data_IF_288642885556
#
_entry.id   IF_288642885556
#
_cell.length_a   1.000
_cell.length_b   1.000
_cell.length_c   1.000
_cell.angle_alpha   90.00
_cell.angle_beta   90.00
_cell.angle_gamma   90.00
#
_symmetry.space_group_name_H-M   'P 1'
#
loop_
_entity.id
_entity.type
_entity.pdbx_description
1 polymer ?
#
# COMPACT_ATOMS: atom_id res chain seq x y z
N UNK A 1 -6.44 -6.69 -18.80
CA UNK A 1 -5.07 -7.21 -19.90
C UNK A 1 -3.73 -7.28 -18.97
N UNK A 2 -2.98 -8.22 -18.26
CA UNK A 2 -1.87 -7.81 -17.41
C UNK A 2 -1.02 -7.25 -17.31
N UNK A 3 -0.96 -5.88 -18.80
CA UNK A 3 -0.31 -5.35 -19.07
C UNK A 3 -0.41 -3.54 -18.15
N UNK A 4 -1.68 -3.67 -17.97
CA UNK A 4 -2.64 -2.59 -17.53
C UNK A 4 -2.72 -2.53 -15.73
N UNK A 5 -2.51 -4.22 -15.57
CA UNK A 5 -2.96 -4.27 -13.75
C UNK A 5 -2.51 -3.63 -13.04
N UNK A 6 -1.21 -2.97 -13.35
CA UNK A 6 -0.25 -2.10 -12.63
C UNK A 6 -0.94 -0.49 -11.85
N UNK A 7 -1.59 0.09 -13.29
CA UNK A 7 -1.66 0.86 -13.35
C UNK A 7 -3.53 1.16 -12.89
N UNK A 8 -4.05 -0.05 -13.01
CA UNK A 8 -5.66 0.05 -12.67
C UNK A 8 -5.73 -0.20 -10.83
N UNK A 9 -4.45 -1.11 -10.24
CA UNK A 9 -4.50 -1.18 -9.15
C UNK A 9 -3.66 0.34 -8.42
N UNK A 10 -2.94 0.86 -9.14
CA UNK A 10 -2.07 2.40 -8.66
C UNK A 10 -4.13 3.12 -8.59
N UNK A 11 -4.42 3.08 -9.52
CA UNK A 11 -6.02 4.10 -9.72
C UNK A 11 -6.68 3.77 -8.37
N UNK A 12 -6.86 2.66 -8.14
CA UNK A 12 -8.08 1.90 -6.69
C UNK A 12 -7.01 2.09 -5.77
N UNK A 13 -5.70 1.93 -5.37
CA UNK A 13 -5.34 2.20 -4.24
C UNK A 13 -5.18 4.09 -4.27
N UNK A 14 -4.89 4.55 -4.82
CA UNK A 14 -5.26 6.28 -4.66
C UNK A 14 -6.48 5.89 -3.83
N UNK A 15 -7.84 5.09 -3.53
CA UNK A 15 -8.62 5.90 -3.46
C UNK A 15 -8.67 6.17 -1.91
N UNK A 16 -7.95 5.05 -1.22
CA UNK A 16 -6.98 5.21 -0.04
C UNK A 16 -6.44 6.29 0.42
N UNK A 17 -5.57 6.62 -0.48
CA UNK A 17 -5.04 8.36 -0.42
C UNK A 17 -6.06 9.37 0.28
N UNK A 18 -7.32 8.62 -0.54
CA UNK A 18 -8.41 10.13 -1.24
C UNK A 18 -9.06 10.04 0.40
N UNK A 19 -9.22 8.98 1.23
CA UNK A 19 -9.92 8.42 2.30
C UNK A 19 -9.10 9.56 3.74
N UNK A 20 -7.76 9.26 3.40
CA UNK A 20 -6.60 9.26 4.58
C UNK A 20 -6.84 10.90 4.37
N UNK A 21 -6.78 11.56 3.30
CA UNK A 21 -6.98 13.28 2.78
C UNK A 21 -8.23 13.99 3.88
N UNK A 22 -9.39 13.20 3.28
CA UNK A 22 -10.66 13.68 4.24
C UNK A 22 -11.22 13.46 5.27
N UNK A 23 -10.42 12.27 5.98
CA UNK A 23 -10.57 11.82 7.20
C UNK A 23 -10.66 12.70 8.36
N UNK A 24 -8.76 13.84 8.47
CA UNK A 24 -8.52 14.46 9.34
C UNK A 24 -9.26 16.06 8.98
N UNK A 25 -10.12 16.14 7.73
CA UNK A 25 -10.54 17.20 7.50
C UNK A 25 -12.26 17.26 7.96
N UNK A 26 -13.26 16.41 7.49
CA UNK A 26 -14.40 15.82 8.19
C UNK A 26 -14.33 15.42 9.73
N UNK A 27 -14.11 14.24 9.84
CA UNK A 27 -14.42 13.46 11.33
C UNK A 27 -14.16 14.89 12.30
N UNK A 28 -13.41 15.43 12.49
CA UNK A 28 -13.11 16.67 13.65
C UNK A 28 -14.14 17.22 13.44
N UNK A 29 -14.92 17.98 12.26
CA UNK A 29 -16.38 18.83 12.10
C UNK A 29 -17.51 18.26 12.84
N UNK A 30 -17.13 17.08 11.80
CA UNK A 30 -18.46 15.93 12.42
C UNK A 30 -18.67 15.49 14.25
N UNK A 31 -17.44 15.27 14.59
CA UNK A 31 -17.39 15.37 16.11
C UNK A 31 -17.72 16.78 16.83
N UNK A 32 -17.15 17.69 16.34
CA UNK A 32 -17.38 19.05 17.05
C UNK A 32 -19.02 19.36 17.04
N UNK A 33 -19.91 19.22 15.61
CA UNK A 33 -20.78 19.26 15.95
C UNK A 33 -21.95 18.55 16.58
N UNK A 34 -21.65 17.20 16.15
CA UNK A 34 -23.01 16.11 16.75
C UNK A 34 -22.01 15.19 17.87
N UNK A 35 -21.03 15.08 18.02
CA UNK A 35 -20.38 14.01 19.28
C UNK A 35 -19.62 13.07 17.85
N UNK A 36 -18.78 12.32 18.62
CA UNK A 36 -17.90 11.36 18.55
C UNK A 36 -18.88 9.99 17.74
N UNK A 37 -20.10 9.69 18.66
CA UNK A 37 -20.99 8.52 17.87
C UNK A 37 -21.45 8.97 16.62
N UNK A 38 -21.79 10.10 16.88
CA UNK A 38 -22.73 10.85 15.04
C UNK A 38 -21.26 10.46 13.59
N UNK A 39 -19.46 10.94 14.45
CA UNK A 39 -19.05 11.05 13.21
C UNK A 39 -18.98 9.45 13.01
N UNK A 40 -18.90 8.10 13.75
CA UNK A 40 -18.59 7.12 13.66
C UNK A 40 -20.30 6.86 12.21
N UNK A 41 -21.38 7.29 12.81
CA UNK A 41 -22.74 6.62 12.55
C UNK A 41 -22.20 7.25 10.93
N UNK A 42 -22.47 8.68 10.53
CA UNK A 42 -22.43 9.03 9.53
C UNK A 42 -21.31 8.61 8.06
N UNK A 43 -20.03 8.21 8.84
CA UNK A 43 -19.12 7.70 8.32
C UNK A 43 -19.73 6.12 7.57
N UNK A 44 -20.58 5.30 8.90
CA UNK A 44 -20.77 3.86 8.12
C UNK A 44 -22.12 4.31 7.47
N UNK A 45 -22.93 5.27 7.34
CA UNK A 45 -24.03 5.45 6.06
C UNK A 45 -23.33 5.47 5.19
N UNK A 46 -22.88 6.06 5.19
CA UNK A 46 -21.99 6.81 3.34
C UNK A 46 -21.52 5.38 3.09
N UNK A 47 -20.82 4.28 3.74
CA UNK A 47 -20.32 3.17 3.64
C UNK A 47 -21.60 2.33 2.84
N UNK A 48 -22.40 2.05 3.47
CA UNK A 48 -24.04 1.58 3.22
C UNK A 48 -24.25 1.98 1.83
N UNK A 49 -24.39 3.35 1.73
CA UNK A 49 -24.73 4.06 0.45
C UNK A 49 -23.69 3.55 -0.82
N UNK A 50 -22.71 3.55 -0.24
CA UNK A 50 -21.76 2.97 -1.57
C UNK A 50 -22.06 1.67 -1.72
N UNK A 51 -22.35 1.06 -0.80
CA UNK A 51 -22.40 -0.75 -1.35
C UNK A 51 -23.85 -0.59 -2.20
N UNK A 52 -25.09 0.11 -1.74
CA UNK A 52 -26.09 0.45 -2.50
C UNK A 52 -26.01 0.49 -3.95
N UNK A 53 -24.64 1.35 -4.40
CA UNK A 53 -24.46 2.05 -5.84
C UNK A 53 -23.76 0.50 -6.15
N UNK A 54 -22.91 0.22 -5.21
CA UNK A 54 -21.90 -1.01 -6.13
C UNK A 54 -23.06 -2.37 -6.37
N UNK A 55 -23.72 -2.34 -5.50
CA UNK A 55 -24.52 -3.18 -5.75
C UNK A 55 -25.70 -3.32 -7.10
N UNK A 56 -25.45 -1.49 -7.35
CA UNK A 56 -26.69 -1.22 -8.36
C UNK A 56 -25.86 -1.22 -9.68
N UNK A 57 -24.59 -0.89 -9.85
CA UNK A 57 -23.75 -0.78 -10.90
C UNK A 57 -22.59 -1.87 -11.21
N UNK A 58 -22.34 -2.87 -10.15
CA UNK A 58 -21.24 -3.27 -10.35
C UNK A 58 -22.37 -4.77 -11.34
N UNK A 59 -21.30 -5.08 -12.44
CA UNK A 59 -21.81 -6.20 -13.49
C UNK A 59 -19.99 -6.88 -14.06
N UNK A 60 -20.23 -8.36 -14.03
CA UNK A 60 -19.28 -8.76 -15.07
C UNK A 60 -18.58 -8.25 -16.22
N UNK A 61 -17.92 -7.68 -17.14
CA UNK A 61 -17.44 -7.21 -18.15
C UNK A 61 -18.50 -8.17 -19.19
N UNK A 62 -18.33 -9.37 -18.60
CA UNK A 62 -19.05 -10.29 -20.39
C UNK A 62 -20.49 -9.81 -19.99
N UNK A 63 -21.26 -9.74 -18.89
CA UNK A 63 -22.61 -9.41 -18.87
C UNK A 63 -22.74 -7.78 -19.07
N UNK A 64 -22.01 -7.01 -18.80
CA UNK A 64 -22.65 -5.65 -18.76
C UNK A 64 -22.97 -4.91 -19.92
N UNK A 65 -23.53 -4.30 -20.00
CA UNK A 65 -24.65 -3.41 -21.23
C UNK A 65 -23.52 -2.99 -21.81
N UNK A 66 -22.84 -2.05 -20.57
CA UNK A 66 -22.06 -0.98 -21.32
C UNK A 66 -20.51 -1.30 -21.95
N UNK A 67 -20.45 -2.28 -21.93
CA UNK A 67 -18.74 -2.78 -22.97
C UNK A 67 -19.10 -3.68 -23.94
N UNK A 68 -18.67 -2.80 -24.96
CA UNK A 68 -18.79 -3.01 -26.25
C UNK A 68 -17.52 -4.66 -26.74
N UNK A 69 -17.81 -5.41 -27.83
CA UNK A 69 -17.25 -6.17 -28.26
C UNK A 69 -15.88 -6.11 -28.24
N UNK A 70 -15.40 -4.50 -29.07
CA UNK A 70 -13.92 -4.70 -28.98
C UNK A 70 -13.23 -4.53 -27.63
N UNK A 71 -14.03 -4.10 -26.62
CA UNK A 71 -13.41 -3.64 -25.47
C UNK A 71 -13.23 -4.97 -24.53
N UNK A 72 -14.69 -6.09 -24.96
CA UNK A 72 -14.51 -7.26 -24.25
C UNK A 72 -13.22 -8.06 -24.54
N UNK A 73 -12.60 -7.73 -25.79
CA UNK A 73 -11.66 -8.41 -26.47
C UNK A 73 -10.56 -8.01 -25.74
N UNK A 74 -10.09 -6.93 -25.59
CA UNK A 74 -9.33 -6.34 -24.96
C UNK A 74 -9.01 -6.25 -23.37
N UNK A 75 -10.24 -6.55 -23.11
CA UNK A 75 -9.82 -6.92 -21.41
C UNK A 75 -9.70 -8.63 -21.07
N UNK A 76 -9.72 -9.09 -22.38
CA UNK A 76 -10.02 -10.92 -22.18
C UNK A 76 -8.57 -11.41 -23.24
N UNK A 77 -8.01 -10.19 -23.26
CA UNK A 77 -6.80 -10.51 -24.63
C UNK A 77 -5.95 -11.82 -23.98
N UNK A 78 -5.85 -11.50 -22.49
CA UNK A 78 -4.97 -12.53 -22.42
C UNK A 78 -5.36 -14.27 -21.23
N UNK A 79 -6.91 -14.08 -21.93
CA UNK A 79 -7.63 -15.17 -21.37
C UNK A 79 -7.43 -16.46 -22.51
N UNK A 80 -6.47 -17.15 -22.29
CA UNK A 80 -6.36 -18.30 -23.69
C UNK A 80 -7.98 -18.58 -24.11
N UNK A 81 -7.85 -18.12 -25.55
CA UNK A 81 -8.94 -18.50 -25.92
C UNK A 81 -9.75 -19.80 -26.28
N UNK A 82 -8.74 -21.02 -25.93
CA UNK A 82 -9.16 -22.00 -26.32
C UNK A 82 -10.18 -22.36 -24.58
N UNK A 83 -10.31 -21.74 -23.88
CA UNK A 83 -10.92 -21.83 -22.53
C UNK A 83 -12.59 -21.31 -22.60
N UNK A 84 -12.71 -20.62 -23.47
CA UNK A 84 -13.86 -20.04 -23.09
C UNK A 84 -15.24 -20.97 -23.64
N UNK A 85 -15.38 -21.94 -24.12
CA UNK A 85 -16.23 -22.40 -24.07
C UNK A 85 -16.34 -24.14 -23.66
N UNK A 86 -15.01 -24.03 -22.57
CA UNK A 86 -15.16 -24.48 -21.22
C UNK A 86 -15.09 -24.24 -20.03
N UNK A 87 -15.13 -22.95 -19.97
CA UNK A 87 -15.56 -21.92 -19.26
C UNK A 87 -17.19 -22.15 -18.32
N UNK A 88 -17.79 -21.95 -19.00
CA UNK A 88 -19.11 -22.41 -18.92
C UNK A 88 -19.66 -23.95 -18.24
N UNK A 89 -18.90 -25.08 -18.56
CA UNK A 89 -18.43 -26.21 -17.51
C UNK A 89 -17.72 -26.50 -16.98
N UNK A 90 -16.89 -25.60 -16.30
CA UNK A 90 -15.70 -25.47 -15.51
C UNK A 90 -15.64 -25.14 -14.34
N UNK A 91 -16.68 -24.33 -13.97
CA UNK A 91 -16.69 -23.38 -12.55
C UNK A 91 -16.73 -24.71 -11.28
N UNK A 92 -17.55 -25.50 -11.58
CA UNK A 92 -17.52 -26.99 -10.40
C UNK A 92 -16.29 -27.47 -10.47
N UNK A 93 -14.88 -27.31 -11.33
CA UNK A 93 -13.75 -27.89 -10.70
C UNK A 93 -12.77 -27.64 -11.04
N UNK A 94 -12.51 -26.15 -10.93
CA UNK A 94 -11.44 -25.15 -10.26
C UNK A 94 -10.55 -25.91 -9.28
N UNK A 95 -9.66 -27.10 -9.42
CA UNK A 95 -8.76 -27.28 -8.41
C UNK A 95 -8.03 -26.10 -7.40
N UNK A 96 -8.34 -25.61 -6.48
CA UNK A 96 -7.85 -24.66 -5.62
C UNK A 96 -6.66 -25.20 -4.77
N UNK A 97 -5.69 -24.57 -4.51
CA UNK A 97 -5.04 -25.07 -3.54
C UNK A 97 -5.23 -24.87 -1.85
N UNK A 98 -5.15 -25.72 -1.67
CA UNK A 98 -5.67 -25.72 -0.29
C UNK A 98 -4.46 -24.48 0.32
N UNK A 99 -5.54 -24.15 1.38
CA UNK A 99 -4.75 -23.03 2.30
C UNK A 99 -3.40 -23.46 2.84
N UNK A 100 -3.18 -24.85 3.11
CA UNK A 100 -1.59 -25.10 3.81
C UNK A 100 -0.93 -25.26 2.98
N UNK A 101 -1.21 -26.29 1.37
CA UNK A 101 -0.52 -25.85 0.57
C UNK A 101 0.44 -25.26 0.07
N UNK A 102 -0.69 -23.73 0.04
CA UNK A 102 0.02 -22.21 -0.43
C UNK A 102 1.34 -22.24 0.54
N UNK A 103 1.52 -22.07 1.60
CA UNK A 103 2.77 -21.84 2.32
C UNK A 103 3.87 -22.64 1.53
N UNK A 104 4.07 -23.82 0.86
CA UNK A 104 4.79 -25.21 0.07
C UNK A 104 5.32 -23.99 -1.42
N UNK A 105 4.83 -22.92 -1.35
CA UNK A 105 5.20 -22.30 -2.51
C UNK A 105 6.43 -20.99 -2.07
N UNK A 106 7.64 -21.01 -3.26
CA UNK A 106 8.51 -19.92 -2.41
C UNK A 106 7.85 -18.43 -2.65
N UNK A 107 7.24 -18.21 -4.05
CA UNK A 107 5.95 -17.22 -4.31
C UNK A 107 5.71 -16.35 -3.21
N UNK A 108 4.74 -17.48 -2.37
CA UNK A 108 3.84 -17.80 -0.85
C UNK A 108 4.65 -16.21 -0.66
N UNK A 109 6.14 -17.07 0.21
CA UNK A 109 6.80 -16.50 1.33
C UNK A 109 7.35 -15.25 0.68
N UNK A 110 7.55 -14.72 -0.95
CA UNK A 110 8.06 -13.77 -1.23
C UNK A 110 6.88 -12.90 -1.64
N UNK A 111 6.05 -13.01 -1.46
CA UNK A 111 4.48 -12.21 -1.25
C UNK A 111 4.38 -11.94 0.33
N UNK A 112 4.66 -12.86 1.38
CA UNK A 112 4.31 -12.67 3.06
C UNK A 112 5.75 -11.52 3.42
N UNK A 113 6.71 -11.90 2.51
CA UNK A 113 7.99 -11.12 3.06
C UNK A 113 7.85 -9.62 2.34
N UNK A 114 7.00 -9.32 1.36
CA UNK A 114 7.07 -8.12 0.37
C UNK A 114 5.75 -7.34 1.59
N UNK A 115 5.10 -8.38 1.77
CA UNK A 115 3.95 -7.53 2.59
C UNK A 115 4.07 -7.55 3.78
N UNK A 116 4.75 -8.00 4.79
CA UNK A 116 5.62 -8.14 6.26
C UNK A 116 6.24 -6.54 6.24
N UNK A 117 7.13 -6.42 5.47
CA UNK A 117 8.16 -5.31 5.49
C UNK A 117 7.89 -4.19 5.02
N UNK A 118 7.06 -4.05 4.31
CA UNK A 118 6.40 -2.68 4.02
C UNK A 118 5.04 -1.94 4.51
N UNK A 119 4.21 -3.33 4.72
CA UNK A 119 2.49 -2.73 5.28
C UNK A 119 2.44 -1.65 6.65
N UNK A 120 3.90 -2.72 7.23
CA UNK A 120 4.05 -2.10 8.69
C UNK A 120 4.63 -0.48 8.79
N UNK A 121 5.35 -0.06 7.72
CA UNK A 121 6.01 1.53 7.55
C UNK A 121 4.98 1.89 6.76
N UNK A 122 4.11 1.17 6.08
CA UNK A 122 2.87 2.52 5.67
C UNK A 122 2.06 2.87 6.65
N UNK A 123 1.53 1.76 7.30
CA UNK A 123 0.36 1.92 8.71
C UNK A 123 1.34 2.79 9.76
N UNK A 124 3.03 3.02 10.06
CA UNK A 124 3.42 3.73 10.91
C UNK A 124 3.08 5.27 10.57
N UNK A 125 3.47 5.04 9.41
CA UNK A 125 3.38 6.79 8.70
C UNK A 125 1.86 7.26 8.55
N UNK A 126 1.09 6.18 8.15
CA UNK A 126 -0.30 6.62 8.16
C UNK A 126 -0.85 7.05 9.99
N UNK A 127 -1.02 6.26 10.95
CA UNK A 127 -1.50 6.49 12.48
C UNK A 127 0.03 7.68 13.07
N UNK A 128 1.00 7.72 12.65
CA UNK A 128 2.29 8.82 13.59
C UNK A 128 2.35 9.65 12.99
N UNK A 129 2.29 10.14 11.26
CA UNK A 129 2.49 11.83 10.67
C UNK A 129 1.68 12.97 11.57
N UNK A 130 0.65 12.06 12.08
CA UNK A 130 -0.34 13.61 12.35
C UNK A 130 0.31 13.96 13.91
N UNK A 131 0.60 12.57 14.60
CA UNK A 131 1.30 12.80 16.14
C UNK A 131 2.63 13.35 16.09
N UNK A 132 3.25 13.14 15.11
CA UNK A 132 4.79 13.57 14.73
C UNK A 132 4.89 14.80 14.75
N UNK A 133 3.71 15.49 13.83
CA UNK A 133 3.69 17.23 13.68
C UNK A 133 3.36 17.41 14.83
N UNK A 134 2.57 17.28 15.72
CA UNK A 134 1.89 17.75 17.10
C UNK A 134 3.18 17.37 17.86
N UNK A 135 3.96 16.48 18.01
CA UNK A 135 4.65 16.29 19.01
C UNK A 135 6.11 17.16 18.54
N UNK A 136 6.20 17.43 17.51
CA UNK A 136 8.04 18.21 16.96
C UNK A 136 7.31 19.89 16.80
N UNK A 137 6.60 20.06 16.53
CA UNK A 137 6.10 21.28 16.06
C UNK A 137 4.96 22.14 16.85
N UNK A 138 4.34 21.16 17.79
CA UNK A 138 3.20 21.51 17.94
C UNK A 138 1.97 21.61 17.30
N UNK A 139 2.00 21.68 16.38
CA UNK A 139 0.47 21.08 15.11
C UNK A 139 -0.15 20.52 15.51
N UNK A 140 -1.31 20.61 16.58
CA UNK A 140 -2.59 19.72 16.83
C UNK A 140 -3.04 19.52 15.22
N UNK A 141 -3.72 17.71 15.13
CA UNK A 141 -4.12 17.41 14.24
C UNK A 141 -5.69 18.12 14.36
N UNK A 142 -6.07 19.08 14.98
CA UNK A 142 -7.48 20.09 14.16
C UNK A 142 -6.87 21.20 14.11
N UNK A 143 -5.84 21.79 14.26
CA UNK A 143 -5.01 23.10 14.20
C UNK A 143 -4.86 23.28 12.11
N UNK A 144 -5.16 24.67 11.71
CA UNK A 144 -5.03 24.77 10.51
C UNK A 144 -3.62 23.98 9.38
N UNK A 145 -2.74 24.13 10.54
CA UNK A 145 -1.50 24.34 10.14
C UNK A 145 -1.08 22.44 10.14
N UNK A 146 -1.62 21.89 10.90
CA UNK A 146 -1.34 20.56 11.31
C UNK A 146 -2.44 20.02 10.20
N UNK A 147 -3.55 20.23 9.82
CA UNK A 147 -4.65 19.58 8.92
C UNK A 147 -3.27 20.28 7.67
N UNK A 148 -3.08 21.45 6.87
CA UNK A 148 -2.33 21.21 5.80
C UNK A 148 -1.09 20.68 5.43
N UNK A 149 -0.61 20.33 6.62
CA UNK A 149 0.59 19.48 6.43
C UNK A 149 0.05 18.04 5.94
N UNK A 150 -0.46 17.49 7.07
CA UNK A 150 -1.19 16.47 6.44
C UNK A 150 -2.19 15.91 5.22
N UNK A 151 -3.00 17.09 4.72
CA UNK A 151 -3.06 17.54 3.20
C UNK A 151 -2.31 17.13 2.11
N UNK A 152 -1.14 18.03 2.54
CA UNK A 152 0.01 17.92 1.40
C UNK A 152 0.44 16.63 1.59
N UNK A 153 0.87 16.07 2.86
CA UNK A 153 1.31 14.41 2.29
C UNK A 153 0.50 13.57 1.58
N UNK A 154 -0.63 13.59 1.71
CA UNK A 154 -1.62 12.70 0.87
C UNK A 154 -1.77 13.17 -0.27
N UNK A 155 -1.73 14.23 -0.41
CA UNK A 155 -1.95 15.18 -1.68
C UNK A 155 -0.66 14.26 -2.52
N UNK A 156 0.55 14.61 -1.91
CA UNK A 156 1.93 14.06 -2.71
C UNK A 156 1.91 12.63 -3.05
N UNK A 157 1.17 11.72 -2.10
CA UNK A 157 1.57 10.05 -1.58
C UNK A 157 0.09 10.23 -3.02
N UNK A 158 -1.06 10.45 -3.13
CA UNK A 158 -2.13 10.49 -4.02
C UNK A 158 -1.39 10.89 -5.71
N UNK A 159 -0.94 12.00 -6.12
CA UNK A 159 -0.62 12.13 -7.28
C UNK A 159 0.46 11.55 -7.69
N UNK A 160 1.47 11.21 -7.09
CA UNK A 160 2.80 10.46 -7.41
C UNK A 160 2.24 9.10 -7.03
N UNK A 161 1.45 8.29 -7.02
CA UNK A 161 1.33 7.07 -6.60
C UNK A 161 1.31 6.09 -8.54
N UNK A 162 -0.42 7.51 -8.76
CA UNK A 162 -0.86 7.64 -9.89
C UNK A 162 0.54 6.93 -10.85
N UNK A 163 1.57 7.80 -10.93
CA UNK A 163 2.26 8.12 -12.07
C UNK A 163 2.91 6.70 -11.50
N UNK A 164 3.59 6.36 -10.66
CA UNK A 164 4.27 5.38 -10.28
C UNK A 164 3.83 3.97 -10.87
N UNK A 165 2.39 3.75 -10.74
CA UNK A 165 1.88 2.34 -10.96
C UNK A 165 2.04 2.31 -12.89
N UNK A 166 2.58 3.36 -13.82
CA UNK A 166 2.92 3.34 -14.94
C UNK A 166 3.85 2.66 -15.29
N UNK A 167 5.46 3.04 -14.09
CA UNK A 167 6.35 2.34 -14.42
C UNK A 167 6.82 1.28 -14.77
N UNK A 168 6.00 0.31 -14.49
CA UNK A 168 6.62 -1.56 -14.87
C UNK A 168 5.74 -1.56 -16.25
N UNK A 169 4.85 -0.86 -16.69
CA UNK A 169 4.42 -0.78 -18.19
C UNK A 169 5.16 0.32 -18.81
N UNK A 170 5.89 1.10 -18.51
CA UNK A 170 6.86 1.72 -19.69
C UNK A 170 7.87 0.49 -19.75
N UNK A 171 8.57 -0.36 -18.28
CA UNK A 171 9.35 -1.36 -19.16
C UNK A 171 8.98 -2.42 -20.10
N UNK A 172 7.86 -2.83 -19.51
CA UNK A 172 7.33 -3.69 -20.75
C UNK A 172 7.72 -3.56 -22.04
N UNK A 173 6.57 -2.41 -21.93
CA UNK A 173 6.43 -1.81 -23.51
C UNK A 173 7.51 -0.78 -24.45
N UNK A 174 8.44 -0.61 -23.44
CA UNK A 174 9.54 0.04 -24.36
C UNK A 174 10.75 0.01 -24.26
N UNK A 175 11.05 -0.88 -22.87
CA UNK A 175 11.97 -1.55 -22.92
C UNK A 175 12.01 -3.42 -23.58
N UNK A 176 10.48 -3.98 -23.61
CA UNK A 176 10.57 -5.29 -24.27
C UNK A 176 10.96 -6.49 -22.89
N UNK A 177 10.80 -5.45 -22.04
CA UNK A 177 11.03 -6.77 -20.67
C UNK A 177 10.12 -7.66 -20.41
N UNK A 178 10.21 -8.79 -19.56
CA UNK A 178 8.83 -9.77 -19.27
C UNK A 178 8.49 -8.68 -17.84
N UNK A 179 6.99 -9.01 -17.77
CA UNK A 179 6.39 -8.33 -17.14
C UNK A 179 6.77 -8.54 -15.70
N UNK A 180 7.19 -9.63 -14.97
CA UNK A 180 7.68 -9.78 -13.73
C UNK A 180 9.33 -9.00 -13.84
N UNK A 181 9.91 -8.83 -14.19
CA UNK A 181 10.85 -8.50 -14.55
C UNK A 181 11.39 -6.90 -14.56
N UNK A 182 10.58 -6.49 -14.98
CA UNK A 182 9.24 -4.93 -15.15
C UNK A 182 8.91 -4.35 -13.83
N UNK A 183 8.07 -5.07 -13.28
CA UNK A 183 8.15 -4.69 -11.88
C UNK A 183 8.83 -4.89 -10.92
N UNK A 184 9.66 -5.76 -10.99
CA UNK A 184 10.68 -6.23 -9.92
C UNK A 184 11.95 -5.27 -10.35
N UNK A 185 11.86 -4.70 -10.93
CA UNK A 185 12.87 -2.89 -11.36
C UNK A 185 11.96 -1.90 -10.94
N UNK A 186 10.86 -1.93 -10.98
CA UNK A 186 10.16 -0.49 -10.99
C UNK A 186 9.89 -0.66 -8.94
N UNK A 187 9.82 -1.81 -8.40
CA UNK A 187 9.89 -1.66 -6.80
C UNK A 187 11.08 -2.07 -6.65
N UNK A 188 12.31 -1.86 -6.98
CA UNK A 188 13.78 -1.24 -6.98
C UNK A 188 13.51 -0.02 -6.72
N UNK A 189 13.40 0.41 -7.79
CA UNK A 189 13.32 2.33 -7.57
C UNK A 189 12.47 2.34 -6.50
N UNK A 190 11.17 2.03 -6.45
CA UNK A 190 10.02 2.44 -5.23
C UNK A 190 10.60 2.34 -3.73
N UNK A 191 11.60 1.18 -3.50
CA UNK A 191 12.30 1.03 -2.41
C UNK A 191 13.47 1.52 -2.00
N UNK A 192 13.97 2.66 -2.86
CA UNK A 192 14.62 3.67 -2.65
C UNK A 192 14.15 5.05 -1.91
N UNK A 193 12.77 4.98 -2.00
CA UNK A 193 11.76 6.22 -2.13
C UNK A 193 11.85 6.17 -0.24
N UNK A 194 11.46 5.05 0.70
CA UNK A 194 11.90 5.29 2.11
C UNK A 194 12.96 5.47 2.98
N UNK A 195 14.07 5.84 1.86
CA UNK A 195 15.49 6.31 2.70
C UNK A 195 15.45 7.70 2.73
N UNK A 196 14.87 8.30 1.90
CA UNK A 196 15.13 9.81 2.17
C UNK A 196 13.94 10.14 3.51
N UNK A 197 13.11 9.26 4.02
CA UNK A 197 13.17 9.07 5.59
C UNK A 197 13.72 9.54 6.46
N UNK A 198 15.49 9.15 6.31
CA UNK A 198 16.39 10.01 6.89
C UNK A 198 16.13 11.14 6.86
N UNK A 199 16.04 11.72 6.04
CA UNK A 199 16.18 13.56 6.27
C UNK A 199 15.15 13.80 6.13
N UNK A 200 14.28 13.16 6.83
CA UNK A 200 12.67 13.76 7.36
C UNK A 200 13.17 14.65 8.91
N UNK A 201 13.64 14.31 9.66
CA UNK A 201 14.00 14.82 10.80
C UNK A 201 15.43 15.84 10.76
N UNK A 202 15.83 15.63 10.21
CA UNK A 202 16.90 16.97 9.96
C UNK A 202 16.35 17.99 9.48
N UNK A 203 16.11 17.83 7.92
CA UNK A 203 15.32 19.02 7.39
C UNK A 203 14.31 19.36 7.92
N UNK A 204 13.33 18.88 8.86
CA UNK A 204 12.74 19.45 9.53
C UNK A 204 12.95 20.20 10.45
N UNK A 205 14.12 20.58 11.24
CA UNK A 205 14.71 21.77 12.03
C UNK A 205 15.13 22.82 10.85
N UNK A 206 14.48 22.73 9.81
CA UNK A 206 14.23 24.05 8.88
C UNK A 206 12.85 24.74 9.05
N UNK A 207 11.93 23.50 8.46
CA UNK A 207 11.04 23.78 8.21
C UNK A 207 9.57 22.82 8.42
N UNK A 208 8.71 22.45 8.83
CA UNK A 208 7.88 21.61 9.12
C UNK A 208 7.63 20.79 7.54
N UNK A 209 7.39 21.45 6.78
CA UNK A 209 7.06 21.39 4.96
C UNK A 209 8.04 20.10 4.95
N UNK A 210 9.04 20.63 5.00
CA UNK A 210 10.04 18.87 4.65
C UNK A 210 9.60 17.51 4.81
N UNK A 211 9.23 17.35 6.02
CA UNK A 211 8.99 16.10 6.53
C UNK A 211 7.21 15.49 6.04
N UNK A 212 7.12 16.53 5.93
CA UNK A 212 5.73 16.28 4.64
C UNK A 212 5.52 15.90 3.47
N UNK A 213 6.70 16.67 2.75
CA UNK A 213 7.05 16.71 1.73
C UNK A 213 7.82 15.18 1.35
N UNK A 214 8.43 14.97 2.26
CA UNK A 214 9.11 13.43 2.34
C UNK A 214 8.42 12.40 2.99
N UNK A 215 7.91 12.49 3.74
CA UNK A 215 6.96 11.22 3.71
C UNK A 215 5.64 11.26 2.76
N UNK A 216 5.33 12.61 2.49
CA UNK A 216 4.43 12.06 0.78
C UNK A 216 5.00 11.14 -0.11
N UNK A 217 6.02 11.54 -0.45
CA UNK A 217 7.24 10.63 -1.45
C UNK A 217 7.29 9.36 -1.09
N UNK A 218 7.41 9.17 0.35
CA UNK A 218 7.39 8.02 0.65
C UNK A 218 6.08 6.84 0.73
N UNK A 219 5.28 7.62 0.79
CA UNK A 219 3.38 7.23 0.69
C UNK A 219 2.95 6.56 -0.88
N UNK A 220 3.88 7.95 -2.03
CA UNK A 220 3.77 7.44 -3.35
C UNK A 220 4.65 6.05 -3.39
N UNK A 221 5.71 6.21 -2.95
CA UNK A 221 6.90 4.90 -3.08
C UNK A 221 5.85 3.66 -2.43
N UNK A 222 5.05 3.58 -1.47
CA UNK A 222 4.66 2.22 -0.95
C UNK A 222 3.09 1.94 -1.93
N UNK A 223 2.50 3.24 -1.88
CA UNK A 223 1.13 2.79 -3.26
C UNK A 223 1.94 2.08 -4.08
N UNK A 224 2.32 2.74 -4.93
CA UNK A 224 2.67 2.13 -6.12
C UNK A 224 3.64 1.13 -5.81
N UNK A 225 4.52 0.57 -5.16
CA UNK A 225 5.11 -0.47 -4.38
C UNK A 225 4.02 -1.77 -4.21
N UNK A 226 2.79 -1.12 -3.90
CA UNK A 226 2.15 -2.07 -3.33
C UNK A 226 0.99 -2.84 -4.39
N UNK A 227 0.86 -2.00 -5.66
CA UNK A 227 0.43 -2.23 -6.50
C UNK A 227 0.51 -3.37 -7.42
N UNK A 228 1.76 -2.97 -7.66
CA UNK A 228 3.32 -3.75 -8.09
C UNK A 228 2.78 -5.46 -7.26
N UNK A 229 3.10 -5.19 -5.92
CA UNK A 229 3.31 -6.23 -5.73
C UNK A 229 2.04 -7.06 -5.49
N UNK A 230 1.12 -6.88 -5.27
CA UNK A 230 -0.12 -7.53 -5.79
C UNK A 230 -0.51 -7.95 -6.94
N UNK A 231 0.54 -7.28 -8.11
CA UNK A 231 -0.14 -7.57 -9.48
C UNK A 231 1.10 -8.87 -10.10
N UNK A 232 2.54 -9.27 -8.77
CA UNK A 232 2.83 -10.34 -9.22
C UNK A 232 2.11 -11.02 -8.83
N UNK A 233 1.46 -11.41 -7.65
CA UNK A 233 0.29 -12.90 -7.69
C UNK A 233 -0.64 -12.74 -8.79
N UNK A 234 -1.36 -12.13 -9.72
CA UNK A 234 -2.16 -12.30 -10.29
C UNK A 234 -1.06 -12.97 -11.86
N UNK A 235 0.62 -12.64 -11.30
CA UNK A 235 1.05 -13.34 -12.27
C UNK A 235 1.39 -14.38 -12.24
N UNK A 236 1.46 -14.96 -10.91
CA UNK A 236 2.57 -16.01 -10.65
C UNK A 236 1.36 -17.19 -10.25
N UNK A 237 0.69 -17.10 -9.55
CA UNK A 237 -0.70 -18.12 -9.19
C UNK A 237 -2.05 -18.13 -10.17
N UNK A 238 -2.18 -18.99 -10.18
CA UNK A 238 -4.11 -19.41 -10.66
C UNK A 238 -5.23 -18.58 -9.88
N UNK A 239 -5.92 -17.97 -10.73
CA UNK A 239 -7.33 -16.99 -10.38
C UNK A 239 -7.86 -17.36 -9.28
N UNK A 240 -8.05 -19.00 -9.20
CA UNK A 240 -8.52 -19.40 -8.04
C UNK A 240 -8.32 -19.71 -6.62
N UNK A 241 -6.87 -19.31 -6.66
CA UNK A 241 -5.88 -19.11 -5.43
C UNK A 241 -5.70 -17.38 -5.20
N UNK A 242 -5.65 -16.74 -6.03
CA UNK A 242 -5.32 -15.51 -5.81
C UNK A 242 -6.01 -14.17 -4.43
N UNK A 243 -7.29 -14.78 -4.40
CA UNK A 243 -7.83 -14.31 -3.33
C UNK A 243 -7.21 -14.93 -2.07
N UNK A 244 -6.80 -16.16 -1.71
CA UNK A 244 -6.36 -16.95 -0.73
C UNK A 244 -4.56 -16.09 -0.01
N UNK A 245 -4.13 -16.36 -1.22
CA UNK A 245 -2.98 -15.58 -1.46
C UNK A 245 -2.84 -14.21 -0.99
N UNK A 246 -3.46 -13.51 -1.21
CA UNK A 246 -3.72 -11.85 -0.68
C UNK A 246 -4.32 -11.97 0.07
N UNK A 247 -4.97 -12.31 0.43
CA UNK A 247 -5.31 -12.89 2.34
C UNK A 247 -4.19 -13.30 3.28
N UNK A 248 -2.99 -14.38 2.91
CA UNK A 248 -2.05 -14.10 3.53
C UNK A 248 -1.43 -13.23 3.63
N UNK A 249 -1.35 -12.75 2.78
CA UNK A 249 0.28 -11.50 2.94
C UNK A 249 -0.85 -10.28 3.77
N UNK A 250 -1.84 -10.22 3.70
CA UNK A 250 -2.90 -9.26 4.17
C UNK A 250 -2.45 -9.52 5.70
N UNK A 251 -2.65 -10.51 6.00
CA UNK A 251 -2.70 -11.62 7.76
C UNK A 251 -1.22 -10.98 8.15
N UNK A 252 -0.10 -11.20 6.84
CA UNK A 252 1.43 -11.13 7.34
C UNK A 252 1.71 -9.10 7.52
N UNK A 253 0.93 -7.97 6.49
CA UNK A 253 0.74 -7.22 6.63
C UNK A 253 0.28 -6.47 8.17
N UNK A 254 -1.14 -6.95 8.30
CA UNK A 254 -1.24 -6.61 9.58
C UNK A 254 -0.69 -7.08 11.21
N UNK A 255 0.06 -8.15 11.13
CA UNK A 255 1.39 -8.49 12.04
C UNK A 255 2.25 -7.69 12.24
N UNK A 256 2.63 -7.13 11.14
CA UNK A 256 3.94 -6.01 10.84
C UNK A 256 3.22 -4.74 11.32
N UNK A 257 2.10 -4.30 10.74
CA UNK A 257 1.54 -3.39 11.68
C UNK A 257 1.05 -2.90 12.86
N UNK A 258 0.67 -3.91 13.67
CA UNK A 258 0.63 -4.07 15.08
C UNK A 258 2.22 -4.40 15.79
N UNK A 259 2.97 -4.93 15.03
CA UNK A 259 4.41 -5.01 15.80
C UNK A 259 4.79 -3.39 15.84
N UNK A 260 5.22 -2.85 14.82
CA UNK A 260 5.75 -1.58 14.46
C UNK A 260 5.45 -0.26 14.88
N UNK A 261 3.97 -0.05 15.08
CA UNK A 261 2.73 0.82 16.02
C UNK A 261 2.68 0.44 17.28
N UNK A 262 2.80 -0.41 18.04
CA UNK A 262 3.01 -0.90 19.53
C UNK A 262 4.39 -0.46 19.57
N UNK A 263 5.41 -0.92 18.86
CA UNK A 263 7.25 -1.08 19.54
C UNK A 263 7.48 0.65 18.90
N UNK A 264 6.57 1.32 18.47
CA UNK A 264 6.81 2.73 18.08
C UNK A 264 6.46 3.47 19.20
N UNK A 265 5.24 3.07 19.57
CA UNK A 265 4.36 3.85 20.84
C UNK A 265 5.19 3.63 22.03
N UNK A 266 5.98 1.84 22.85
CA UNK A 266 6.19 2.06 23.78
C UNK A 266 8.01 2.27 23.60
N UNK A 267 8.63 2.52 22.25
CA UNK A 267 9.66 3.23 21.91
C UNK A 267 9.40 5.09 22.47
N UNK A 268 8.52 5.82 22.04
CA UNK A 268 8.57 6.99 22.00
C UNK A 268 8.19 7.13 23.60
N UNK A 269 7.20 6.54 24.35
CA UNK A 269 6.78 6.50 25.98
C UNK A 269 8.05 6.59 26.84
N UNK A 270 9.04 5.21 26.36
CA UNK A 270 10.44 5.04 26.88
C UNK A 270 11.04 6.68 26.46
N UNK A 271 11.57 6.79 25.48
CA UNK A 271 12.30 8.25 24.78
C UNK A 271 12.27 9.39 25.35
N UNK A 272 10.92 9.57 25.82
CA UNK A 272 10.05 11.16 26.49
C UNK A 272 10.22 10.89 27.70
N UNK A 273 10.11 9.67 28.61
CA UNK A 273 10.77 9.52 30.18
C UNK A 273 12.26 9.60 30.20
N UNK A 274 12.91 9.25 29.69
CA UNK A 274 14.48 9.49 29.51
C UNK A 274 14.39 10.82 28.98
N UNK A 275 14.38 11.62 28.63
CA UNK A 275 14.54 12.96 27.91
C UNK A 275 15.73 12.90 27.49
N UNK A 276 16.31 14.21 27.81
CA UNK A 276 18.22 14.47 27.10
C UNK A 276 19.02 13.02 27.52
N UNK A 277 18.37 12.25 28.36
CA UNK A 277 19.49 10.81 28.30
C UNK A 277 19.69 9.70 27.37
N UNK A 278 18.19 9.85 26.45
CA UNK A 278 18.08 9.15 25.60
C UNK A 278 18.32 9.84 24.00
N UNK A 279 19.67 10.16 23.60
CA UNK A 279 19.91 10.01 22.43
C UNK A 279 20.41 9.64 21.06
N UNK A 280 19.94 9.94 20.01
CA UNK A 280 20.33 9.11 18.93
C UNK A 280 20.37 9.89 17.84
N UNK A 281 21.68 9.90 17.08
CA UNK A 281 22.10 10.85 15.87
C UNK A 281 21.88 12.14 15.82
N UNK A 282 22.09 12.64 17.27
CA UNK A 282 21.71 14.03 17.26
C UNK A 282 20.59 14.49 17.46
N UNK A 283 19.29 13.51 17.87
CA UNK A 283 18.75 14.33 18.56
C UNK A 283 18.27 13.30 20.12
N UNK A 284 17.52 13.76 20.85
CA UNK A 284 17.34 13.77 21.99
C UNK A 284 15.96 13.48 22.60
N UNK A 285 15.60 12.62 23.63
CA UNK A 285 14.47 11.86 24.09
C UNK A 285 13.28 11.62 22.86
N UNK A 286 11.99 12.11 22.68
CA UNK A 286 11.21 10.94 21.72
C UNK A 286 11.35 11.56 20.28
N UNK A 287 12.32 12.83 19.38
CA UNK A 287 12.89 12.92 18.40
C UNK A 287 13.52 11.79 18.11
N UNK A 288 15.08 11.58 18.87
CA UNK A 288 15.30 10.44 18.83
C UNK A 288 14.40 9.22 18.95
N UNK A 289 13.81 8.76 19.08
CA UNK A 289 12.91 7.62 18.88
C UNK A 289 12.09 7.65 17.80
N UNK A 290 11.86 8.42 17.01
CA UNK A 290 11.18 9.17 15.38
C UNK A 290 12.09 8.85 14.96
N UNK A 291 13.10 9.19 15.01
CA UNK A 291 14.65 8.72 14.11
C UNK A 291 14.95 7.88 13.92
N UNK A 292 14.73 6.85 15.09
CA UNK A 292 15.38 5.37 15.15
C UNK A 292 14.47 5.03 14.34
N UNK A 293 12.81 5.07 14.67
CA UNK A 293 11.80 4.31 13.10
C UNK A 293 12.39 4.65 12.05
N UNK A 294 12.60 6.02 11.52
CA UNK A 294 12.49 6.27 10.64
C UNK A 294 13.88 5.66 9.81
N UNK A 295 14.93 5.52 10.30
CA UNK A 295 16.14 4.50 9.97
C UNK A 295 15.56 2.89 9.74
N UNK A 296 14.64 2.34 10.78
CA UNK A 296 13.77 0.97 10.44
C UNK A 296 13.23 1.03 9.21
N UNK A 297 12.31 2.05 9.18
CA UNK A 297 11.49 2.26 7.73
C UNK A 297 12.26 2.19 6.77
N UNK A 298 13.26 3.13 6.48
CA UNK A 298 13.82 3.80 5.61
C UNK A 298 15.05 1.94 4.82
N UNK A 299 15.26 1.33 5.49
CA UNK A 299 15.97 0.10 4.69
C UNK A 299 14.61 -1.10 4.97
N UNK A 300 13.78 -1.15 4.97
CA UNK A 300 12.61 -2.25 5.32
C UNK A 300 12.49 -2.81 4.22
N UNK A 301 12.18 -1.80 3.15
CA UNK A 301 11.78 -2.15 1.97
C UNK A 301 12.98 -3.01 0.76
N UNK A 302 14.50 -2.52 0.98
CA UNK A 302 15.30 -2.77 0.17
C UNK A 302 15.37 -4.26 0.90
N UNK A 303 15.59 -4.60 2.38
CA UNK A 303 15.49 -5.94 2.76
C UNK A 303 14.25 -7.13 2.08
N UNK A 304 12.81 -5.97 2.26
CA UNK A 304 12.44 -6.77 1.86
C UNK A 304 12.18 -7.31 0.11
N UNK A 305 12.86 -5.95 -0.59
CA UNK A 305 13.13 -6.88 -2.14
C UNK A 305 14.04 -7.68 -2.16
N UNK A 306 15.01 -7.46 -1.20
CA UNK A 306 16.61 -8.13 -1.51
C UNK A 306 15.92 -9.91 -1.17
N UNK A 307 14.94 -9.76 -0.10
CA UNK A 307 14.75 -11.36 0.28
C UNK A 307 13.17 -11.73 -0.89
N UNK A 308 12.27 -10.98 -1.70
CA UNK A 308 11.44 -11.44 -2.08
C UNK A 308 12.60 -11.60 -3.74
N UNK A 309 13.70 -11.03 -4.02
CA UNK A 309 14.50 -11.41 -5.06
C UNK A 309 15.47 -12.71 -4.80
N UNK A 310 15.38 -13.27 -3.39
CA UNK A 310 16.60 -14.14 -3.70
C UNK A 310 15.47 -15.65 -3.50
N UNK A 311 13.87 -15.42 -2.91
CA UNK A 311 13.22 -16.25 -3.22
C UNK A 311 12.77 -16.89 -4.48
N UNK A 312 12.33 -15.57 -5.02
CA UNK A 312 11.83 -15.72 -6.43
C UNK A 312 12.61 -14.85 -7.47
N UNK A 313 13.73 -15.62 -8.05
CA UNK A 313 14.92 -14.83 -8.64
C UNK A 313 14.72 -14.61 -10.37
N UNK A 314 13.93 -15.63 -10.83
CA UNK A 314 13.41 -15.84 -11.92
C UNK A 314 11.74 -15.76 -12.38
N UNK A 315 10.81 -15.46 -13.17
CA UNK A 315 9.38 -15.75 -13.25
C UNK A 315 9.11 -17.19 -13.27
N UNK A 316 8.62 -17.46 -12.30
CA UNK A 316 8.34 -19.34 -12.50
C UNK A 316 6.69 -18.88 -11.97
N UNK A 317 5.85 -19.45 -12.92
CA UNK A 317 4.21 -19.33 -12.56
C UNK A 317 4.28 -20.97 -11.92
N UNK A 318 3.17 -20.91 -11.21
CA UNK A 318 2.34 -21.90 -10.56
C UNK A 318 1.58 -23.14 -11.33
N UNK A 319 1.78 -23.76 -12.23
CA UNK A 319 1.04 -24.87 -12.90
C UNK A 319 0.47 -25.69 -11.77
N UNK A 320 -1.17 -25.77 -11.51
CA UNK A 320 -1.75 -26.60 -10.96
C UNK A 320 -1.95 -28.05 -11.57
N UNK A 321 -1.30 -29.46 -11.33
CA UNK A 321 -1.19 -29.93 -12.01
C UNK A 321 -2.31 -31.43 -11.36
#
# INVERSE_FOLDING_TARGET
PKKDRAFSTSIFNSGASVGALAAPATIPLLARAWGWEMAFIIIGVLGYIWMGFWLWLYEKPAKSKHVNKSELCYIEQDSDFSSMEQIEKKDENEHTISFMKCFSYKQTWSFIVGKFMTDGVWWFFLFWAPAYFSDQYGYKSDSTMGISLVFTLYAICTILSIGGGYLPTYFVDKKGMNPYIGRMRAMLIFACFPVLGLFAQPLGAYSPWWPAIIIGLLGAGHQAWSANLYSTIGDMFPKSTIATITGIGAMAGGVSSFMINKGSGMLFTYAEAQGASFSFMGFEGKPAGYMIVFCICAVAYLIGWSIMKLLVPKYKPIVLE
#
